data_IF_058530111528
#
_entry.id   IF_058530111528
#
_cell.length_a   1.000
_cell.length_b   1.000
_cell.length_c   1.000
_cell.angle_alpha   90.00
_cell.angle_beta   90.00
_cell.angle_gamma   90.00
#
_symmetry.space_group_name_H-M   'P 1'
#
loop_
_entity.id
_entity.type
_entity.pdbx_description
1 polymer ?
#
# COMPACT_ATOMS: atom_id res chain seq x y z
N UNK A 1 -22.80 10.90 11.83
CA UNK A 1 -21.83 10.44 13.08
C UNK A 1 -21.67 9.26 13.29
N UNK A 2 -22.64 8.00 13.26
CA UNK A 2 -22.34 7.02 13.86
C UNK A 2 -21.37 5.95 12.98
N UNK A 3 -21.14 6.30 12.05
CA UNK A 3 -20.36 5.79 11.10
C UNK A 3 -18.98 5.95 11.11
N UNK A 4 -18.66 7.17 11.67
CA UNK A 4 -17.33 7.11 11.82
C UNK A 4 -16.75 7.35 12.99
N UNK A 5 -17.72 7.04 14.72
CA UNK A 5 -17.75 6.84 15.86
C UNK A 5 -17.48 4.59 15.64
N UNK A 6 -18.14 4.08 14.71
CA UNK A 6 -17.77 2.66 14.72
C UNK A 6 -16.22 2.48 14.16
N UNK A 7 -15.97 3.00 12.94
CA UNK A 7 -14.64 3.42 12.49
C UNK A 7 -13.46 3.22 13.29
N UNK A 8 -13.84 3.82 14.54
CA UNK A 8 -12.67 4.60 15.65
C UNK A 8 -12.82 3.33 16.66
N UNK A 9 -13.50 2.15 16.69
CA UNK A 9 -13.72 1.17 17.55
C UNK A 9 -13.95 1.85 18.94
N UNK A 10 -14.51 3.08 18.62
CA UNK A 10 -14.90 3.83 20.12
C UNK A 10 -16.61 3.63 20.34
N UNK A 11 -17.20 3.70 21.48
CA UNK A 11 -18.74 3.39 21.62
C UNK A 11 -18.79 2.04 20.87
N UNK A 12 -18.83 1.42 20.26
CA UNK A 12 -18.94 0.07 19.41
C UNK A 12 -19.71 -0.65 20.28
N UNK A 13 -19.81 -0.61 22.02
CA UNK A 13 -20.02 -1.86 22.46
C UNK A 13 -21.23 -1.31 23.30
N UNK A 14 -21.86 0.74 23.17
CA UNK A 14 -22.63 0.74 23.65
C UNK A 14 -24.12 0.79 22.82
N UNK A 15 -23.57 0.76 21.64
CA UNK A 15 -24.42 0.59 19.92
C UNK A 15 -24.74 -1.00 20.19
N UNK A 16 -24.07 -1.94 20.87
CA UNK A 16 -24.31 -3.33 20.44
C UNK A 16 -25.46 -3.43 21.59
N UNK A 17 -24.78 -2.51 22.83
CA UNK A 17 -25.79 -2.64 23.83
C UNK A 17 -27.67 -2.14 23.91
N UNK A 18 -27.42 -1.25 23.23
CA UNK A 18 -28.71 -0.30 22.52
C UNK A 18 -29.23 -1.71 21.47
N UNK A 19 -28.36 -2.21 20.71
CA UNK A 19 -29.19 -3.12 19.82
C UNK A 19 -29.65 -4.37 20.46
N UNK A 20 -29.42 -4.77 21.35
CA UNK A 20 -29.11 -6.34 22.20
C UNK A 20 -30.91 -5.88 22.91
N UNK A 21 -30.41 -4.83 23.71
CA UNK A 21 -32.04 -4.66 24.69
C UNK A 21 -33.13 -3.83 23.59
N UNK A 22 -32.94 -3.69 22.35
CA UNK A 22 -33.83 -3.34 21.63
C UNK A 22 -35.42 -4.96 21.26
N UNK A 23 -36.52 -4.14 21.70
CA UNK A 23 -37.46 -5.50 21.81
C UNK A 23 -38.43 -4.84 20.52
N UNK A 24 -39.11 -3.92 20.33
CA UNK A 24 -39.86 -3.72 19.43
C UNK A 24 -40.37 -2.11 19.34
N UNK A 25 -41.19 -1.57 18.21
CA UNK A 25 -41.24 -0.02 18.06
C UNK A 25 -42.59 0.32 18.87
N UNK A 26 -41.53 1.52 19.56
CA UNK A 26 -42.29 2.32 20.74
C UNK A 26 -42.57 1.48 22.11
N UNK A 27 -41.71 0.64 22.41
CA UNK A 27 -41.04 -0.55 23.48
C UNK A 27 -40.24 -0.06 24.01
N UNK A 28 -39.70 -0.04 26.02
CA UNK A 28 -38.98 0.31 26.18
C UNK A 28 -38.22 -0.64 26.41
N UNK A 29 -36.16 -0.37 26.29
CA UNK A 29 -35.82 -1.59 25.98
C UNK A 29 -35.97 -2.72 27.20
N UNK A 30 -35.68 -3.81 26.94
CA UNK A 30 -35.76 -4.78 28.03
C UNK A 30 -34.46 -6.17 27.83
N UNK A 31 -33.37 -5.79 29.17
CA UNK A 31 -32.68 -6.83 29.29
C UNK A 31 -32.42 -7.61 28.82
N UNK A 32 -31.74 -8.77 28.05
CA UNK A 32 -31.81 -9.56 27.74
C UNK A 32 -32.77 -10.44 26.42
N UNK A 33 -33.49 -9.65 26.13
CA UNK A 33 -34.57 -10.20 25.19
C UNK A 33 -33.96 -11.16 23.96
N UNK A 34 -32.77 -10.49 23.30
CA UNK A 34 -32.14 -11.64 22.55
C UNK A 34 -30.77 -11.32 22.24
N UNK A 35 -29.86 -12.84 22.93
CA UNK A 35 -29.01 -12.90 23.06
C UNK A 35 -28.18 -13.33 21.18
N UNK A 36 -29.15 -13.96 21.11
CA UNK A 36 -28.86 -14.37 19.53
C UNK A 36 -28.37 -13.43 18.74
N UNK A 37 -28.72 -12.28 18.70
CA UNK A 37 -28.03 -11.36 17.93
C UNK A 37 -26.75 -10.56 18.16
N UNK A 38 -26.33 -10.97 19.57
CA UNK A 38 -25.29 -10.66 19.74
C UNK A 38 -24.19 -11.64 18.55
N UNK A 39 -24.25 -12.82 18.56
CA UNK A 39 -23.09 -13.41 18.00
C UNK A 39 -23.29 -12.75 16.37
N UNK A 40 -24.94 -12.26 15.87
CA UNK A 40 -24.65 -11.49 14.47
C UNK A 40 -23.88 -10.49 14.38
N UNK A 41 -23.88 -9.54 15.66
CA UNK A 41 -23.13 -8.04 15.63
C UNK A 41 -21.41 -8.52 15.75
N UNK A 42 -21.23 -9.58 16.71
CA UNK A 42 -19.76 -9.90 16.78
C UNK A 42 -18.95 -10.81 15.59
N UNK A 43 -19.88 -11.51 14.69
CA UNK A 43 -19.51 -12.16 13.20
C UNK A 43 -19.14 -10.72 12.52
N UNK A 44 -20.30 -10.60 12.07
CA UNK A 44 -19.81 -8.81 11.35
C UNK A 44 -19.21 -8.03 11.85
N UNK A 45 -18.74 -8.04 12.69
CA UNK A 45 -17.62 -7.14 13.23
C UNK A 45 -16.34 -7.03 12.92
N UNK A 46 -16.32 -8.96 12.74
CA UNK A 46 -14.73 -9.81 12.24
C UNK A 46 -14.20 -9.68 11.52
N UNK A 47 -15.30 -10.28 10.98
CA UNK A 47 -15.33 -10.12 8.95
C UNK A 47 -14.86 -8.65 8.28
N UNK A 48 -15.94 -7.85 9.17
CA UNK A 48 -15.29 -6.35 8.73
C UNK A 48 -14.09 -5.97 8.81
N UNK A 49 -13.76 -6.14 9.74
CA UNK A 49 -12.54 -5.28 10.72
C UNK A 49 -11.32 -6.80 9.91
N UNK A 50 -11.71 -7.98 9.69
CA UNK A 50 -10.58 -8.68 8.68
C UNK A 50 -10.65 -8.72 7.16
N UNK A 51 -11.39 -7.99 6.83
CA UNK A 51 -11.44 -7.21 5.79
C UNK A 51 -10.74 -6.00 5.38
N UNK A 52 -10.78 -5.07 6.44
CA UNK A 52 -10.64 -3.62 5.93
C UNK A 52 -8.69 -4.04 6.69
N UNK A 53 -8.47 -5.02 7.26
CA UNK A 53 -6.94 -5.04 7.56
C UNK A 53 -6.20 -5.98 6.53
N UNK A 54 -7.17 -6.96 5.33
CA UNK A 54 -6.55 -7.49 4.81
C UNK A 54 -6.29 -6.31 3.21
N UNK A 55 -7.17 -5.71 3.39
CA UNK A 55 -7.01 -4.35 2.39
C UNK A 55 -5.77 -3.69 2.50
N UNK A 56 -5.83 -3.24 3.75
CA UNK A 56 -4.74 -2.40 4.25
C UNK A 56 -3.63 -3.24 3.85
N UNK A 57 -3.58 -4.38 4.33
CA UNK A 57 -2.20 -4.96 3.62
C UNK A 57 -2.03 -4.96 2.57
N UNK A 58 -3.09 -5.71 1.48
CA UNK A 58 -2.73 -4.85 0.37
C UNK A 58 -2.50 -3.86 -0.41
N UNK A 59 -3.07 -2.86 0.36
CA UNK A 59 -2.54 -1.36 -0.41
C UNK A 59 -0.99 -1.14 -0.18
N UNK A 60 -0.44 -1.64 1.33
CA UNK A 60 1.09 -1.49 2.28
C UNK A 60 1.58 -2.04 1.15
N UNK A 61 1.42 -3.42 0.71
CA UNK A 61 2.13 -4.05 0.06
C UNK A 61 2.39 -3.79 -1.40
N UNK A 62 1.32 -3.40 -1.84
CA UNK A 62 1.40 -2.61 -3.80
C UNK A 62 2.15 -1.64 -3.72
N UNK A 63 2.33 -0.72 -2.38
CA UNK A 63 3.20 0.34 -2.82
C UNK A 63 4.99 0.04 -2.22
N UNK A 64 5.05 -1.04 -1.67
CA UNK A 64 6.27 -1.98 -1.09
C UNK A 64 6.65 -2.07 -2.64
N UNK A 65 5.71 -2.94 -3.44
CA UNK A 65 6.36 -3.61 -4.58
C UNK A 65 6.76 -2.08 -5.88
N UNK A 66 6.02 -1.42 -5.51
CA UNK A 66 5.70 -0.10 -6.48
C UNK A 66 7.32 0.43 -5.98
N UNK A 67 7.33 0.85 -4.95
CA UNK A 67 8.66 1.39 -4.07
C UNK A 67 9.97 0.92 -5.03
N UNK A 68 9.84 -0.46 -5.11
CA UNK A 68 10.82 -2.05 -5.28
C UNK A 68 10.85 -1.90 -6.34
N UNK A 69 9.89 -1.33 -7.81
CA UNK A 69 9.96 -1.71 -8.99
C UNK A 69 10.70 -0.12 -9.78
N UNK A 70 10.32 0.67 -8.95
CA UNK A 70 10.97 2.02 -9.29
C UNK A 70 12.13 2.32 -9.03
N UNK A 71 13.20 1.69 -7.77
CA UNK A 71 14.40 1.61 -7.47
C UNK A 71 15.09 0.68 -8.53
N UNK A 72 14.27 -0.05 -9.11
CA UNK A 72 14.91 -1.14 -9.60
C UNK A 72 15.15 -0.62 -11.12
N UNK A 73 14.12 -0.03 -11.85
CA UNK A 73 14.34 0.70 -12.97
C UNK A 73 15.38 1.91 -13.09
N UNK A 74 15.17 2.89 -11.87
CA UNK A 74 16.01 3.57 -11.97
C UNK A 74 17.99 3.40 -11.77
N UNK A 75 17.95 2.38 -11.17
CA UNK A 75 19.24 1.35 -11.14
C UNK A 75 19.75 0.86 -12.85
N UNK A 76 18.29 0.64 -13.30
CA UNK A 76 18.67 -0.11 -14.62
C UNK A 76 18.94 1.17 -15.59
N UNK A 77 18.20 2.30 -15.33
CA UNK A 77 18.47 3.67 -16.20
C UNK A 77 19.73 4.19 -16.11
N UNK A 78 20.30 4.39 -14.75
CA UNK A 78 21.70 4.60 -14.10
C UNK A 78 22.51 3.82 -14.66
N UNK A 79 22.39 2.77 -15.32
CA UNK A 79 23.80 1.40 -15.48
C UNK A 79 23.98 1.66 -17.02
N UNK A 80 22.65 1.81 -17.29
CA UNK A 80 22.56 2.20 -19.10
C UNK A 80 23.21 3.43 -19.87
N UNK A 81 23.02 4.59 -18.74
CA UNK A 81 23.38 5.98 -19.15
C UNK A 81 25.14 6.25 -18.69
N UNK A 82 25.63 5.25 -17.52
CA UNK A 82 26.91 4.86 -17.90
C UNK A 82 27.66 4.04 -19.09
N UNK A 83 27.31 3.13 -19.60
CA UNK A 83 27.87 2.23 -20.66
C UNK A 83 27.28 2.79 -21.48
N UNK A 84 26.84 3.98 -22.19
CA UNK A 84 26.38 5.04 -23.46
C UNK A 84 27.42 5.78 -23.20
N UNK A 85 27.61 6.47 -21.65
CA UNK A 85 28.96 8.07 -21.75
C UNK A 85 30.56 6.72 -21.67
N UNK A 86 30.62 5.62 -21.42
CA UNK A 86 31.86 4.67 -21.49
C UNK A 86 31.94 4.49 -23.06
N UNK A 87 30.68 4.21 -23.65
CA UNK A 87 30.85 3.95 -25.87
C UNK A 87 31.24 5.20 -26.02
N UNK A 88 30.34 6.23 -25.85
CA UNK A 88 31.11 7.27 -26.39
C UNK A 88 32.27 8.36 -26.29
N UNK A 89 33.11 7.81 -25.11
CA UNK A 89 34.52 8.11 -24.52
C UNK A 89 35.09 7.75 -25.52
N UNK A 90 34.77 6.12 -26.02
CA UNK A 90 35.86 5.00 -26.34
C UNK A 90 35.36 5.78 -27.84
N UNK A 91 34.53 5.69 -28.42
CA UNK A 91 34.58 6.19 -29.92
C UNK A 91 34.82 7.86 -29.82
N UNK A 92 35.09 8.54 -28.89
CA UNK A 92 35.73 10.36 -28.95
C UNK A 92 37.32 10.09 -29.06
N UNK A 93 37.54 8.38 -28.53
CA UNK A 93 38.99 8.06 -28.27
C UNK A 93 39.90 7.80 -29.42
N UNK A 94 39.29 7.10 -29.72
CA UNK A 94 38.79 6.37 -31.36
C UNK A 94 39.19 7.01 -32.29
N UNK A 95 38.42 8.15 -32.73
CA UNK A 95 38.55 9.19 -33.27
C UNK A 95 39.33 10.85 -33.76
N UNK A 96 40.46 10.67 -32.37
CA UNK A 96 41.58 11.13 -32.03
C UNK A 96 42.74 10.37 -33.35
N UNK A 97 43.25 11.38 -34.15
CA UNK A 97 44.18 11.15 -34.87
C UNK A 97 45.60 10.92 -33.67
N UNK A 98 45.92 9.62 -33.90
CA UNK A 98 47.03 9.30 -33.67
C UNK A 98 47.95 10.19 -33.44
N UNK A 99 49.12 10.51 -32.52
CA UNK A 99 49.93 11.45 -32.47
C UNK A 99 51.06 11.01 -33.54
N UNK A 100 51.77 9.67 -33.36
CA UNK A 100 52.27 9.63 -34.71
C UNK A 100 51.83 9.75 -36.32
N UNK A 101 50.96 10.52 -36.49
CA UNK A 101 50.47 10.11 -37.15
C UNK A 101 50.93 11.91 -38.40
N UNK A 102 51.28 12.41 -37.47
CA UNK A 102 52.35 13.31 -38.25
C UNK A 102 53.77 13.25 -38.29
N UNK A 103 54.61 12.16 -37.51
CA UNK A 103 55.76 11.49 -38.27
C UNK A 103 55.78 11.24 -39.74
N UNK A 104 56.98 12.31 -40.77
CA UNK A 104 57.21 11.86 -42.00
C UNK A 104 58.42 10.92 -41.32
N UNK A 105 58.32 10.05 -42.28
CA UNK A 105 59.61 9.10 -42.31
C UNK A 105 60.71 9.96 -43.40
N UNK A 106 62.10 9.71 -42.63
CA UNK A 106 63.07 10.74 -43.19
C UNK A 106 63.75 9.55 -43.71
#
# INVERSE_FOLDING_TARGET
MSLFVLSSKDGWVNIMYDGLDAVGIDQQPSQNHNLWMLLYFISFLLIVSFFVLNMFVGVVVENFHKCRQHQEAEEARRREEKQLQRLEKKCRKAQRRPYYADYSPA
#
